data_IF_940219910069
#
_entry.id   IF_940219910069
#
_cell.length_a   1.000
_cell.length_b   1.000
_cell.length_c   1.000
_cell.angle_alpha   90.00
_cell.angle_beta   90.00
_cell.angle_gamma   90.00
#
_symmetry.space_group_name_H-M   'P 1'
#
loop_
_entity.id
_entity.type
_entity.pdbx_description
1 polymer ?
#
# COMPACT_ATOMS: atom_id res chain seq x y z
N UNK A 1 8.39 75.24 -11.58
CA UNK A 1 7.69 75.40 -10.04
C UNK A 1 7.24 73.89 -9.85
N UNK A 2 8.36 74.33 -8.06
CA UNK A 2 8.39 73.46 -7.37
C UNK A 2 7.02 73.26 -6.38
N UNK A 3 6.61 72.00 -6.20
CA UNK A 3 5.45 71.63 -5.73
C UNK A 3 5.76 71.25 -4.43
N UNK A 4 5.29 71.72 -3.10
CA UNK A 4 5.77 71.40 -1.87
C UNK A 4 4.30 70.94 -0.84
N UNK A 5 4.47 69.69 -0.63
CA UNK A 5 4.16 69.11 0.07
C UNK A 5 4.21 69.43 1.89
N UNK A 6 2.94 69.26 2.06
CA UNK A 6 3.20 69.10 4.06
C UNK A 6 4.03 68.02 4.37
N UNK A 7 5.20 68.43 5.35
CA UNK A 7 6.31 67.61 5.74
C UNK A 7 6.09 67.19 7.21
N UNK A 8 6.50 66.18 7.75
CA UNK A 8 6.46 65.79 8.97
C UNK A 8 7.61 64.80 9.45
N UNK A 9 7.64 64.67 10.78
CA UNK A 9 8.43 63.29 10.81
C UNK A 9 7.54 62.35 11.80
N UNK A 10 7.92 61.02 12.00
CA UNK A 10 6.76 59.89 12.19
C UNK A 10 6.05 60.74 13.18
N UNK A 11 6.52 61.07 14.57
CA UNK A 11 6.58 61.84 15.46
C UNK A 11 5.28 62.55 15.37
N UNK A 12 5.57 63.61 14.59
CA UNK A 12 4.75 64.81 14.98
C UNK A 12 3.59 64.54 13.71
N UNK A 13 3.19 63.34 12.91
CA UNK A 13 2.34 62.89 11.68
C UNK A 13 1.27 62.63 12.57
N UNK A 14 1.72 61.35 13.20
CA UNK A 14 0.53 60.68 14.23
C UNK A 14 -0.03 61.70 15.42
N UNK A 15 0.24 62.95 15.37
CA UNK A 15 -0.78 63.49 16.35
C UNK A 15 -1.66 64.80 15.30
N UNK A 16 -1.39 64.74 14.05
CA UNK A 16 -2.15 65.52 13.02
C UNK A 16 -3.23 64.52 11.98
N UNK A 17 -4.61 65.13 12.33
CA UNK A 17 -5.32 64.14 11.58
C UNK A 17 -5.47 65.36 9.86
N UNK A 18 -4.95 64.10 8.94
CA UNK A 18 -5.06 64.89 7.33
C UNK A 18 -6.31 64.97 6.71
N UNK A 19 -6.57 65.98 5.92
CA UNK A 19 -8.44 65.86 5.32
C UNK A 19 -8.35 65.15 4.62
N UNK A 20 -9.69 64.13 3.88
CA UNK A 20 -9.66 63.83 3.16
C UNK A 20 -8.66 64.01 1.66
N UNK A 21 -7.98 63.30 0.98
CA UNK A 21 -7.15 63.12 -0.02
C UNK A 21 -5.77 64.16 0.28
N UNK A 22 -5.73 64.89 1.28
CA UNK A 22 -4.46 65.46 1.59
C UNK A 22 -3.18 64.66 1.91
N UNK A 23 -2.21 64.82 1.17
CA UNK A 23 -0.55 64.93 0.68
C UNK A 23 0.36 64.61 1.38
N UNK A 24 0.62 63.74 2.82
CA UNK A 24 1.66 64.07 3.41
C UNK A 24 3.06 63.22 3.23
N UNK A 25 4.02 64.23 3.22
CA UNK A 25 5.70 63.26 2.72
C UNK A 25 6.06 63.47 4.48
N UNK A 26 6.46 62.41 4.63
CA UNK A 26 7.43 62.19 6.34
C UNK A 26 8.81 61.34 6.25
N UNK A 27 9.56 62.12 7.34
CA UNK A 27 10.68 61.50 7.40
C UNK A 27 11.83 61.86 6.07
N UNK A 28 11.33 63.23 5.43
CA UNK A 28 11.96 63.21 3.68
C UNK A 28 13.49 63.61 4.71
N UNK A 29 14.09 63.33 6.13
CA UNK A 29 15.80 63.83 5.99
C UNK A 29 16.02 62.44 6.03
N UNK A 30 15.70 61.38 5.69
CA UNK A 30 16.22 59.68 6.07
C UNK A 30 16.34 59.61 4.54
N UNK A 31 16.67 58.17 4.77
CA UNK A 31 17.00 57.42 2.94
C UNK A 31 15.46 56.97 2.71
N UNK A 32 14.61 56.75 3.72
CA UNK A 32 13.54 56.05 3.11
C UNK A 32 11.95 56.86 3.34
N UNK A 33 11.72 58.09 2.62
CA UNK A 33 10.58 59.48 3.00
C UNK A 33 9.40 58.23 2.82
N UNK A 34 8.83 58.73 3.64
CA UNK A 34 7.60 58.13 3.32
C UNK A 34 6.16 58.88 2.49
N UNK A 35 5.20 58.58 1.73
CA UNK A 35 3.76 59.52 1.87
C UNK A 35 2.42 58.64 2.21
N UNK A 36 1.67 59.57 3.25
CA UNK A 36 0.54 59.36 3.32
C UNK A 36 -0.55 59.99 2.71
N UNK A 37 -1.73 59.50 2.55
CA UNK A 37 -2.81 59.95 2.14
C UNK A 37 -4.02 60.37 3.15
N UNK A 38 -4.43 61.61 3.87
CA UNK A 38 -5.94 61.54 4.31
C UNK A 38 -6.65 61.17 3.73
N UNK A 39 -7.90 60.39 5.54
CA UNK A 39 -8.79 60.24 4.93
C UNK A 39 -10.05 61.10 5.62
N UNK A 40 -9.49 62.33 6.31
CA UNK A 40 -10.11 63.31 7.43
C UNK A 40 -10.11 62.59 8.64
N UNK A 41 -10.37 61.20 9.00
CA UNK A 41 -10.12 60.51 10.44
C UNK A 41 -9.09 60.05 10.82
N UNK A 42 -8.28 59.54 10.65
CA UNK A 42 -7.38 58.60 10.69
C UNK A 42 -6.27 59.94 11.30
N UNK A 43 -5.60 59.65 12.91
CA UNK A 43 -4.05 60.61 12.82
C UNK A 43 -3.22 59.95 12.08
N UNK A 44 -2.54 60.53 11.68
CA UNK A 44 -1.34 60.38 10.12
C UNK A 44 -1.58 60.05 9.06
N UNK A 45 -2.92 60.12 8.55
CA UNK A 45 -3.35 59.52 7.29
C UNK A 45 -2.71 58.06 7.28
N UNK A 46 -3.26 57.34 6.01
CA UNK A 46 -3.20 55.97 5.50
C UNK A 46 -1.45 55.91 4.60
N UNK A 47 -0.87 55.34 4.99
CA UNK A 47 0.50 55.11 4.48
C UNK A 47 0.69 54.58 3.08
N UNK A 48 1.06 55.15 1.86
CA UNK A 48 0.72 54.79 0.42
C UNK A 48 1.68 54.59 -0.15
N UNK A 49 3.32 54.92 0.22
CA UNK A 49 4.23 54.02 0.13
C UNK A 49 5.06 54.17 0.92
N UNK A 50 6.12 53.11 1.21
CA UNK A 50 6.95 52.94 2.09
C UNK A 50 8.60 52.23 1.67
N UNK A 51 9.36 53.22 1.15
CA UNK A 51 10.67 52.57 0.32
C UNK A 51 11.34 52.11 1.45
N UNK A 52 11.21 51.74 2.37
CA UNK A 52 11.63 50.89 3.59
C UNK A 52 10.91 49.39 3.37
N UNK A 53 9.99 49.07 2.61
CA UNK A 53 9.45 47.59 2.88
C UNK A 53 9.57 47.37 1.28
N UNK A 54 11.21 47.49 0.85
CA UNK A 54 11.45 46.13 -0.04
C UNK A 54 11.19 45.46 -0.30
N UNK A 55 10.33 44.82 0.42
CA UNK A 55 10.73 42.81 0.39
C UNK A 55 8.67 42.87 0.02
N UNK A 56 8.31 42.37 -1.30
CA UNK A 56 6.91 42.38 -1.43
C UNK A 56 5.93 41.43 -0.57
N UNK A 57 5.55 41.91 0.57
CA UNK A 57 4.36 41.71 1.20
C UNK A 57 3.98 42.86 2.27
N UNK A 58 2.60 43.46 2.00
CA UNK A 58 1.58 44.67 2.83
C UNK A 58 2.28 44.54 4.21
N UNK A 59 2.61 45.73 4.41
CA UNK A 59 2.88 46.33 5.46
C UNK A 59 1.92 45.42 6.74
N UNK A 60 2.20 44.08 7.53
CA UNK A 60 1.92 44.12 8.68
C UNK A 60 0.87 42.29 8.47
N UNK A 61 1.04 41.81 7.52
CA UNK A 61 -0.28 40.91 7.02
C UNK A 61 0.45 39.38 7.10
N UNK A 62 0.38 38.11 7.33
CA UNK A 62 0.75 36.91 7.37
C UNK A 62 0.81 36.64 6.08
N UNK A 63 2.23 35.58 5.60
CA UNK A 63 1.86 35.59 4.27
C UNK A 63 1.13 34.30 3.71
N UNK A 64 0.26 33.26 4.76
CA UNK A 64 -0.23 32.86 4.73
C UNK A 64 -1.85 33.41 5.47
N UNK A 65 -3.14 33.38 5.17
CA UNK A 65 -3.97 33.57 6.19
C UNK A 65 -4.76 32.15 6.79
N UNK A 66 -4.73 30.95 5.65
CA UNK A 66 -5.32 29.48 6.11
C UNK A 66 -4.43 28.40 5.55
N UNK A 67 -4.72 27.39 6.00
CA UNK A 67 -4.17 25.92 5.20
C UNK A 67 -4.94 25.24 5.72
N UNK A 68 -5.93 24.74 4.51
CA UNK A 68 -7.21 23.87 4.55
C UNK A 68 -6.65 22.64 3.95
N UNK A 69 -7.05 21.30 4.74
CA UNK A 69 -7.39 20.04 4.39
C UNK A 69 -8.30 19.11 4.80
N UNK A 70 -9.09 18.91 3.53
CA UNK A 70 -11.12 18.62 3.73
C UNK A 70 -10.67 17.86 5.04
N UNK A 71 -12.00 17.63 5.86
CA UNK A 71 -12.10 16.75 6.53
C UNK A 71 -11.02 17.42 8.02
N UNK A 72 -9.85 18.15 8.17
CA UNK A 72 -9.22 18.45 9.22
C UNK A 72 -9.46 19.86 9.28
N UNK A 73 -8.98 20.00 10.87
CA UNK A 73 -9.11 21.49 11.37
C UNK A 73 -8.56 22.89 10.52
N UNK A 74 -8.69 23.68 10.09
CA UNK A 74 -7.89 24.41 9.66
C UNK A 74 -7.19 25.14 10.10
N UNK A 75 -5.59 25.02 9.71
CA UNK A 75 -4.80 26.08 10.28
C UNK A 75 -4.66 27.67 10.08
N UNK A 76 -5.03 28.62 10.96
CA UNK A 76 -5.19 29.99 10.71
C UNK A 76 -4.33 30.34 11.46
N UNK A 77 -3.23 31.51 10.88
CA UNK A 77 -2.54 32.52 11.21
C UNK A 77 -2.97 33.27 12.17
N UNK A 78 -2.93 33.12 13.65
CA UNK A 78 -3.12 33.92 14.71
C UNK A 78 -2.47 35.39 14.95
N UNK A 79 -0.87 35.82 14.69
CA UNK A 79 -0.29 36.70 14.77
C UNK A 79 -0.09 37.20 13.72
N UNK A 80 0.71 38.43 12.96
CA UNK A 80 1.23 39.19 12.46
C UNK A 80 3.13 38.49 12.15
N UNK A 81 3.22 37.67 12.96
CA UNK A 81 4.81 36.90 12.38
C UNK A 81 4.15 35.05 13.04
N UNK A 82 3.24 34.67 12.76
CA UNK A 82 3.03 33.11 12.81
C UNK A 82 3.87 32.10 12.56
N UNK A 83 4.40 31.35 12.45
CA UNK A 83 5.35 30.50 12.01
C UNK A 83 4.08 28.76 11.83
N UNK A 84 3.77 28.24 10.58
CA UNK A 84 3.15 27.25 9.90
C UNK A 84 4.55 25.57 10.40
N UNK A 85 4.55 24.86 11.46
CA UNK A 85 4.93 24.00 11.96
C UNK A 85 4.76 22.71 10.62
N UNK A 86 5.53 22.22 10.15
CA UNK A 86 5.21 20.91 9.84
C UNK A 86 5.71 19.40 10.69
N UNK A 87 5.05 18.72 10.99
CA UNK A 87 5.13 16.95 11.83
C UNK A 87 4.84 16.14 10.98
N UNK A 88 6.59 15.33 11.02
CA UNK A 88 6.22 14.13 9.77
C UNK A 88 5.70 13.23 10.51
N UNK A 89 3.94 12.30 10.03
CA UNK A 89 3.32 11.48 10.36
C UNK A 89 4.49 9.94 9.90
N UNK A 90 3.92 8.72 10.09
CA UNK A 90 4.54 7.42 10.00
C UNK A 90 4.39 7.22 8.58
N UNK A 91 5.50 7.10 7.55
CA UNK A 91 5.61 6.86 6.48
C UNK A 91 6.32 7.80 5.62
N UNK A 92 6.04 9.36 6.59
CA UNK A 92 6.69 10.55 5.69
C UNK A 92 7.76 10.89 6.21
N UNK A 93 9.05 11.26 5.56
CA UNK A 93 10.33 12.17 6.00
C UNK A 93 10.03 13.45 5.15
N UNK A 94 10.46 14.27 6.40
CA UNK A 94 10.66 16.12 6.29
C UNK A 94 11.85 16.55 6.22
N UNK A 95 12.54 17.58 4.80
CA UNK A 95 13.37 18.14 5.31
C UNK A 95 12.86 19.14 4.80
N UNK A 96 14.11 20.27 4.81
CA UNK A 96 14.35 21.24 4.30
C UNK A 96 15.91 22.00 3.71
N UNK A 97 15.90 22.43 2.70
CA UNK A 97 16.97 22.86 1.88
C UNK A 97 16.88 24.18 1.68
N UNK A 98 17.56 25.26 2.44
CA UNK A 98 18.24 26.43 2.59
C UNK A 98 18.65 27.10 1.18
N UNK A 99 19.91 25.84 0.54
CA UNK A 99 20.21 26.82 -0.50
C UNK A 99 19.50 26.81 -1.98
N UNK A 100 18.37 25.74 -1.65
CA UNK A 100 17.42 26.05 -3.15
C UNK A 100 15.80 26.69 -2.43
N UNK A 101 16.04 27.01 -0.80
CA UNK A 101 14.81 27.52 -0.48
C UNK A 101 13.54 26.46 -0.64
N UNK A 102 13.88 25.12 -0.77
CA UNK A 102 12.77 23.85 -0.87
C UNK A 102 12.66 23.31 0.89
N UNK A 103 11.45 23.15 0.84
CA UNK A 103 10.48 21.99 1.87
C UNK A 103 10.55 20.59 0.82
N UNK A 104 11.22 19.64 1.49
CA UNK A 104 11.18 18.32 0.75
C UNK A 104 9.90 17.27 1.29
N UNK A 105 9.49 16.34 0.90
CA UNK A 105 8.11 15.57 1.60
C UNK A 105 8.36 14.22 0.95
N UNK A 106 8.89 13.45 1.25
CA UNK A 106 9.51 11.88 1.19
C UNK A 106 8.33 10.91 1.21
N UNK A 107 7.72 9.80 0.65
CA UNK A 107 7.26 8.82 1.14
C UNK A 107 8.24 8.01 1.38
N UNK A 108 8.28 7.72 2.97
CA UNK A 108 9.29 6.59 3.47
C UNK A 108 8.54 4.90 3.20
N UNK A 109 7.20 4.60 3.06
CA UNK A 109 6.76 3.67 2.81
C UNK A 109 7.67 2.85 1.39
N UNK A 110 8.50 2.19 1.42
CA UNK A 110 8.65 1.27 0.13
C UNK A 110 7.20 0.56 0.16
N UNK A 111 6.79 0.87 -1.55
CA UNK A 111 5.61 0.41 -2.12
C UNK A 111 5.94 -1.28 -1.71
N UNK A 112 5.39 -1.80 -0.41
CA UNK A 112 5.72 -3.78 -0.66
C UNK A 112 4.45 -3.99 -1.74
N UNK A 113 5.27 -3.54 -3.27
CA UNK A 113 4.76 -4.50 -3.89
C UNK A 113 4.68 -5.92 -3.22
N UNK A 114 3.96 -6.88 -2.90
CA UNK A 114 4.02 -7.95 -2.75
C UNK A 114 3.78 -8.74 -3.80
N UNK A 115 5.67 -9.15 -3.98
CA UNK A 115 6.36 -10.02 -4.69
C UNK A 115 5.02 -11.04 -5.26
N UNK A 116 4.19 -11.01 -6.73
CA UNK A 116 3.63 -12.07 -7.28
C UNK A 116 4.74 -13.10 -6.79
N UNK A 117 4.17 -14.18 -6.32
CA UNK A 117 4.21 -15.28 -6.26
C UNK A 117 5.30 -16.24 -7.89
N UNK A 118 6.55 -16.01 -7.80
CA UNK A 118 7.71 -16.09 -9.01
C UNK A 118 7.53 -17.79 -9.24
N UNK A 119 7.96 -18.16 -8.72
CA UNK A 119 7.58 -20.06 -8.20
C UNK A 119 6.29 -20.33 -7.59
N UNK A 120 5.73 -21.44 -7.87
CA UNK A 120 4.83 -22.51 -6.70
C UNK A 120 5.35 -22.34 -5.65
N UNK A 121 6.44 -21.95 -4.82
CA UNK A 121 6.97 -22.18 -3.23
C UNK A 121 6.74 -21.07 -3.40
N UNK A 122 6.63 -19.68 -3.40
CA UNK A 122 6.46 -18.60 -3.31
C UNK A 122 5.18 -18.21 -2.90
N UNK A 123 3.97 -18.92 -2.87
CA UNK A 123 2.95 -18.99 -2.63
C UNK A 123 2.08 -19.28 -1.33
N UNK A 124 2.38 -18.52 -0.68
CA UNK A 124 2.20 -18.62 1.17
C UNK A 124 1.19 -19.28 1.38
N UNK A 125 -0.18 -19.74 0.53
CA UNK A 125 -1.35 -20.66 0.90
C UNK A 125 -1.59 -21.76 0.36
N UNK A 126 -0.18 -22.24 -0.01
CA UNK A 126 -0.36 -23.80 -0.22
C UNK A 126 0.78 -24.66 0.78
N UNK A 127 0.66 -25.57 1.14
CA UNK A 127 0.47 -26.09 2.64
C UNK A 127 1.94 -25.60 3.42
N UNK A 128 1.74 -24.94 4.66
CA UNK A 128 2.30 -24.07 5.43
C UNK A 128 3.70 -24.74 5.50
N UNK A 129 3.67 -25.88 5.36
CA UNK A 129 5.32 -26.94 5.88
C UNK A 129 5.45 -27.53 4.90
N UNK A 130 6.36 -28.20 4.40
CA UNK A 130 6.42 -29.51 3.90
C UNK A 130 7.30 -30.11 5.11
N UNK A 131 6.72 -31.28 5.26
CA UNK A 131 7.71 -31.75 6.55
C UNK A 131 8.18 -32.98 5.92
N UNK A 132 9.60 -33.58 6.78
CA UNK A 132 9.91 -35.44 6.32
C UNK A 132 9.09 -36.31 6.42
N UNK A 133 7.60 -35.81 6.90
CA UNK A 133 7.01 -36.82 6.70
C UNK A 133 5.89 -36.84 5.22
N UNK A 134 6.24 -35.14 4.87
CA UNK A 134 5.59 -35.88 3.36
C UNK A 134 6.57 -36.08 2.45
N UNK A 135 8.03 -35.96 2.64
CA UNK A 135 8.49 -37.09 1.76
C UNK A 135 7.86 -38.08 0.89
N UNK A 136 8.21 -38.32 -0.57
CA UNK A 136 7.36 -39.07 -1.62
C UNK A 136 5.69 -38.85 -2.07
N UNK A 137 5.37 -38.10 -0.86
CA UNK A 137 3.94 -37.66 -1.28
C UNK A 137 3.13 -37.33 -2.80
N UNK A 138 2.23 -37.73 -2.87
CA UNK A 138 2.12 -37.19 -4.45
C UNK A 138 0.87 -35.58 -3.68
N UNK A 139 1.15 -34.73 -5.14
CA UNK A 139 0.44 -33.51 -4.90
C UNK A 139 -1.09 -33.57 -5.74
N UNK A 140 -1.90 -33.09 -5.14
CA UNK A 140 -2.92 -33.77 -5.03
C UNK A 140 -4.22 -32.14 -5.16
N UNK A 141 -5.46 -31.78 -6.56
CA UNK A 141 -6.41 -30.63 -5.63
C UNK A 141 -7.31 -31.39 -4.55
N UNK A 142 -7.82 -30.85 -3.22
CA UNK A 142 -8.50 -31.36 -2.48
C UNK A 142 -10.01 -31.52 -2.97
N UNK A 143 -10.69 -32.87 -2.58
CA UNK A 143 -11.92 -33.03 -3.02
C UNK A 143 -13.24 -32.05 -3.25
N UNK A 144 -12.85 -30.29 -2.72
CA UNK A 144 -13.30 -29.23 -2.74
C UNK A 144 -13.36 -28.19 -3.81
N UNK A 145 -11.76 -28.66 -4.77
CA UNK A 145 -11.05 -27.63 -5.46
C UNK A 145 -10.75 -26.18 -5.25
N UNK A 146 -10.61 -26.03 -3.54
CA UNK A 146 -10.22 -24.74 -3.24
C UNK A 146 -8.69 -24.63 -2.36
N UNK A 147 -7.92 -26.31 -2.67
CA UNK A 147 -6.54 -25.91 -2.40
C UNK A 147 -5.48 -27.36 -2.71
N UNK A 148 -4.09 -27.10 -2.72
CA UNK A 148 -3.69 -28.52 -2.77
C UNK A 148 -3.31 -29.29 -1.61
N UNK A 149 -3.31 -30.51 -1.39
CA UNK A 149 -2.65 -31.15 -0.55
C UNK A 149 -2.10 -32.01 -0.82
N UNK A 150 -1.18 -32.88 0.05
CA UNK A 150 -0.49 -33.70 0.09
C UNK A 150 -1.01 -35.06 0.38
N UNK A 151 -1.27 -35.90 -0.57
CA UNK A 151 -1.42 -37.25 -0.07
C UNK A 151 -0.34 -38.01 -0.23
N UNK A 152 -0.66 -39.77 0.63
CA UNK A 152 0.38 -40.31 0.44
C UNK A 152 0.63 -41.16 -0.71
N UNK A 153 1.84 -41.75 -1.04
CA UNK A 153 2.08 -42.34 -2.38
C UNK A 153 1.31 -43.51 -3.07
N UNK A 154 0.05 -43.74 -2.61
CA UNK A 154 -0.53 -44.89 -3.08
C UNK A 154 -1.45 -44.76 -4.30
N UNK A 155 -0.41 -44.16 -4.98
CA UNK A 155 -0.48 -44.24 -6.93
C UNK A 155 -0.58 -45.26 -6.89
N UNK A 156 -1.29 -46.36 -6.81
CA UNK A 156 -1.12 -47.84 -6.75
C UNK A 156 -3.09 -48.42 -6.17
N UNK A 157 -3.06 -49.19 -7.01
CA UNK A 157 -4.03 -49.89 -7.01
C UNK A 157 -4.34 -50.74 -4.87
N UNK A 158 -4.97 -50.28 -4.46
CA UNK A 158 -4.82 -50.19 -2.89
C UNK A 158 -5.07 -51.68 -2.30
N UNK A 159 -6.48 -52.49 -3.14
CA UNK A 159 -7.33 -53.29 -2.89
C UNK A 159 -7.52 -53.37 -4.35
N UNK A 160 -7.27 -55.35 -4.81
CA UNK A 160 -8.10 -55.36 -6.21
C UNK A 160 -9.63 -55.07 -6.08
N UNK A 161 -10.38 -55.05 -5.23
CA UNK A 161 -11.37 -54.67 -5.92
C UNK A 161 -12.09 -53.27 -6.21
N UNK A 162 -10.93 -52.17 -6.03
CA UNK A 162 -11.13 -51.32 -6.53
C UNK A 162 -11.18 -51.14 -8.45
N UNK A 163 -10.53 -51.89 -8.45
CA UNK A 163 -10.36 -52.32 -9.94
C UNK A 163 -11.82 -52.88 -10.47
N UNK A 164 -12.62 -52.25 -11.32
CA UNK A 164 -13.57 -53.12 -12.03
C UNK A 164 -13.32 -54.34 -13.32
N UNK A 165 -12.07 -54.32 -13.79
CA UNK A 165 -11.67 -54.44 -14.88
C UNK A 165 -10.12 -55.68 -14.60
N UNK A 166 -10.08 -56.48 -13.61
CA UNK A 166 -8.42 -56.69 -13.13
C UNK A 166 -7.99 -57.59 -14.06
N UNK A 167 -6.67 -57.49 -15.10
CA UNK A 167 -6.33 -58.36 -15.95
C UNK A 167 -5.08 -58.52 -15.46
N UNK A 168 -4.73 -60.14 -15.28
CA UNK A 168 -3.47 -60.65 -15.01
C UNK A 168 -2.23 -60.59 -16.21
N UNK A 169 -1.57 -59.44 -16.40
CA UNK A 169 -0.12 -59.36 -17.07
C UNK A 169 0.80 -60.45 -17.29
N UNK A 170 0.19 -61.57 -16.27
CA UNK A 170 1.33 -62.54 -15.98
C UNK A 170 0.80 -63.96 -15.51
N UNK A 171 1.65 -64.51 -14.87
CA UNK A 171 1.35 -65.76 -13.71
C UNK A 171 0.73 -65.00 -12.45
N UNK A 172 -0.29 -65.56 -12.32
CA UNK A 172 -0.85 -64.88 -10.36
C UNK A 172 0.05 -66.09 -9.77
N UNK A 173 0.79 -65.68 -8.90
CA UNK A 173 1.77 -66.08 -7.58
C UNK A 173 0.44 -65.62 -6.43
N UNK A 174 0.02 -66.97 -6.17
CA UNK A 174 -0.78 -66.99 -4.61
C UNK A 174 0.16 -66.98 -3.16
N UNK A 175 1.03 -66.99 -3.52
CA UNK A 175 2.16 -66.72 -2.12
C UNK A 175 2.00 -67.78 -1.16
N UNK A 176 1.17 -69.28 -1.39
CA UNK A 176 0.55 -70.24 -0.20
C UNK A 176 -0.09 -70.09 0.14
N UNK A 177 -1.05 -68.69 -0.56
CA UNK A 177 -2.70 -68.61 0.01
C UNK A 177 -3.81 -69.24 -0.94
N UNK A 178 -4.74 -69.59 -1.23
CA UNK A 178 -5.95 -70.13 -1.84
C UNK A 178 -6.58 -68.98 -2.49
N UNK A 179 -7.00 -69.34 -3.79
CA UNK A 179 -7.84 -68.68 -4.23
C UNK A 179 -9.41 -69.34 -3.92
N UNK A 180 -9.93 -68.35 -2.78
CA UNK A 180 -11.27 -68.75 -2.21
C UNK A 180 -12.50 -67.96 -2.60
N UNK A 181 -13.47 -68.48 -2.62
CA UNK A 181 -15.41 -67.45 -2.79
C UNK A 181 -15.83 -67.57 -1.63
N UNK A 182 -15.85 -66.44 -1.24
CA UNK A 182 -16.89 -65.95 0.10
C UNK A 182 -17.94 -65.98 -0.38
N UNK A 183 -18.79 -66.59 0.73
CA UNK A 183 -20.84 -66.54 0.49
C UNK A 183 -21.16 -67.83 -0.06
N UNK A 184 -19.80 -68.87 -0.36
CA UNK A 184 -20.41 -70.00 -0.97
C UNK A 184 -20.31 -70.24 -2.45
N UNK A 185 -20.31 -68.77 -3.17
CA UNK A 185 -20.35 -68.78 -4.86
C UNK A 185 -19.29 -69.85 -5.37
N UNK A 186 -19.75 -69.85 -6.68
CA UNK A 186 -18.49 -70.38 -7.55
C UNK A 186 -17.28 -69.46 -7.51
N UNK A 187 -15.97 -70.25 -8.20
CA UNK A 187 -15.33 -69.66 -8.88
C UNK A 187 -15.28 -70.09 -10.02
N UNK A 188 -15.71 -69.44 -11.01
CA UNK A 188 -15.55 -69.61 -12.41
C UNK A 188 -14.16 -69.52 -12.88
N UNK A 189 -13.43 -70.31 -13.47
CA UNK A 189 -12.55 -70.24 -14.59
C UNK A 189 -12.79 -70.85 -15.94
N UNK A 190 -13.66 -70.01 -16.59
CA UNK A 190 -14.10 -70.23 -18.38
C UNK A 190 -13.34 -69.40 -18.86
N UNK A 191 -12.57 -70.20 -19.56
CA UNK A 191 -11.66 -70.27 -20.71
C UNK A 191 -12.83 -69.59 -22.03
N UNK A 192 -12.03 -68.59 -23.02
CA UNK A 192 -12.98 -68.31 -24.27
C UNK A 192 -12.69 -69.31 -25.22
N UNK A 193 -13.62 -69.35 -26.17
CA UNK A 193 -13.78 -70.15 -27.67
C UNK A 193 -12.59 -71.51 -27.25
N UNK A 194 -11.46 -72.03 -27.22
CA UNK A 194 -10.77 -73.35 -27.76
C UNK A 194 -10.03 -73.31 -26.60
N UNK A 195 -9.68 -72.38 -25.22
CA UNK A 195 -8.98 -72.38 -24.60
C UNK A 195 -9.69 -73.83 -23.28
N UNK A 196 -8.40 -74.09 -22.65
CA UNK A 196 -8.76 -75.21 -21.88
C UNK A 196 -8.00 -74.79 -20.60
N UNK A 197 -8.97 -75.65 -19.44
CA UNK A 197 -8.25 -75.33 -17.58
C UNK A 197 -7.52 -76.55 -18.01
N UNK A 198 -6.22 -76.23 -17.79
CA UNK A 198 -4.73 -76.68 -17.67
C UNK A 198 -3.95 -76.90 -16.26
N UNK A 199 -4.28 -78.36 -16.09
CA UNK A 199 -3.36 -78.65 -14.25
C UNK A 199 -1.80 -79.03 -14.53
N UNK A 200 -1.41 -78.83 -15.60
CA UNK A 200 -0.11 -79.38 -15.76
C UNK A 200 -0.08 -80.72 -15.03
N UNK A 201 -0.89 -81.54 -15.16
CA UNK A 201 -0.49 -82.89 -14.80
C UNK A 201 -0.77 -82.61 -13.02
N UNK A 202 -1.15 -81.92 -12.41
CA UNK A 202 -1.11 -81.73 -10.94
C UNK A 202 -2.75 -82.08 -10.94
N UNK A 203 -2.89 -82.92 -9.24
CA UNK A 203 -4.56 -83.70 -9.22
C UNK A 203 -5.55 -82.32 -9.27
N UNK A 204 -6.73 -82.06 -9.31
CA UNK A 204 -7.83 -81.51 -8.87
C UNK A 204 -8.59 -82.75 -7.79
N UNK A 205 -8.70 -81.71 -6.42
CA UNK A 205 -9.35 -82.39 -5.21
C UNK A 205 -11.09 -81.89 -6.55
N UNK A 206 -11.87 -82.57 -6.23
CA UNK A 206 -13.15 -82.39 -6.34
C UNK A 206 -14.08 -83.46 -5.05
N UNK A 207 -13.66 -83.00 -4.21
CA UNK A 207 -14.55 -83.48 -3.06
C UNK A 207 -15.86 -82.63 -2.19
#
# INVERSE_FOLDING_TARGET
>A
MAIQLKRGTSATRTSYIPADGELLIVDTSTTTPKVYVGDGNTAGGKLVADPSSSGGGGAGGNAFANIAVSGQTTVIAESTTDTVTLVAGTGISLATDAVTDSVIITNTVSGGGGGGASTFADLSDTPVSITPADANKIIKINANGTAIVFEDSTAGLTAVSEDLTPELGGNLNVNGKTITSTSSGNITIAPDGSGKIVTSGKGIDLA
#
